data_IF_531606607130
#
_entry.id   IF_531606607130
#
_cell.length_a   1.000
_cell.length_b   1.000
_cell.length_c   1.000
_cell.angle_alpha   90.00
_cell.angle_beta   90.00
_cell.angle_gamma   90.00
#
_symmetry.space_group_name_H-M   'P 1'
#
loop_
_entity.id
_entity.type
_entity.pdbx_description
1 polymer ?
#
# COMPACT_ATOMS: atom_id res chain seq x y z
N UNK A 1 15.85 -6.31 -3.64
CA UNK A 1 14.97 -6.42 -4.23
C UNK A 1 14.71 -5.13 -4.45
N UNK A 2 14.88 -4.30 -5.87
CA UNK A 2 14.69 -3.06 -5.53
C UNK A 2 13.41 -2.32 -5.33
N UNK A 3 13.83 -0.89 -4.64
CA UNK A 3 13.10 -0.29 -4.12
C UNK A 3 12.24 -0.27 -4.23
N UNK A 4 11.50 0.43 -6.37
CA UNK A 4 10.22 0.53 -6.70
C UNK A 4 9.89 -0.59 -7.22
N UNK A 5 9.75 -2.00 -6.86
CA UNK A 5 9.66 -3.33 -6.56
C UNK A 5 8.67 -3.91 -5.85
N UNK A 6 9.36 -3.27 -4.81
CA UNK A 6 8.44 -3.43 -3.15
C UNK A 6 7.19 -2.18 -3.51
N UNK A 7 6.80 -1.10 -3.91
CA UNK A 7 5.92 -0.54 -3.90
C UNK A 7 4.60 -1.14 -4.87
N UNK A 8 5.59 -1.50 -5.59
CA UNK A 8 4.50 -2.39 -7.13
C UNK A 8 3.96 -3.28 -6.91
N UNK A 9 4.82 -4.14 -5.94
CA UNK A 9 4.00 -5.50 -4.88
C UNK A 9 2.99 -5.49 -3.81
N UNK A 10 3.14 -3.87 -2.78
CA UNK A 10 2.22 -3.71 -2.40
C UNK A 10 1.36 -2.97 -3.18
N UNK A 11 1.01 -2.51 -4.03
CA UNK A 11 -0.08 -2.15 -4.89
C UNK A 11 -0.78 -3.58 -5.36
N UNK A 12 0.00 -4.12 -6.28
CA UNK A 12 -0.83 -5.78 -6.91
C UNK A 12 -1.50 -6.93 -5.37
N UNK A 13 -0.54 -6.28 -4.62
CA UNK A 13 -1.61 -7.35 -3.55
C UNK A 13 -2.21 -6.24 -2.66
N UNK A 14 -2.64 -5.20 -2.77
CA UNK A 14 -3.81 -4.24 -2.21
C UNK A 14 -4.99 -4.84 -3.92
N UNK A 15 -4.59 -4.41 -4.94
CA UNK A 15 -5.53 -5.25 -5.62
C UNK A 15 -5.96 -6.03 -5.66
N UNK A 16 -5.45 -6.95 -5.75
CA UNK A 16 -5.48 -8.56 -5.59
C UNK A 16 -6.55 -9.36 -4.48
N UNK A 17 -6.44 -8.16 -2.90
CA UNK A 17 -7.33 -7.85 -2.12
C UNK A 17 -8.42 -7.53 -2.18
N UNK A 18 -8.56 -6.67 -3.06
CA UNK A 18 -9.88 -5.98 -3.07
C UNK A 18 -10.51 -7.08 -4.12
N UNK A 19 -10.31 -7.39 -5.16
CA UNK A 19 -10.95 -8.15 -6.17
C UNK A 19 -11.23 -9.80 -5.14
N UNK A 20 -10.29 -10.46 -4.13
CA UNK A 20 -10.78 -11.46 -3.51
C UNK A 20 -11.95 -10.89 -2.68
N UNK A 21 -11.91 -9.90 -1.72
CA UNK A 21 -13.04 -9.17 -1.41
C UNK A 21 -14.03 -9.00 -1.89
N UNK A 22 -14.05 -8.54 -3.26
CA UNK A 22 -15.45 -8.71 -3.96
C UNK A 22 -15.85 -9.86 -4.82
N UNK A 23 -15.27 -10.84 -4.67
CA UNK A 23 -15.44 -12.35 -4.93
C UNK A 23 -16.00 -13.16 -3.95
N UNK A 24 -15.56 -12.81 -2.43
CA UNK A 24 -16.38 -13.43 -1.40
C UNK A 24 -17.74 -12.58 -1.18
N UNK A 25 -17.75 -11.19 -1.27
CA UNK A 25 -19.71 -10.88 -1.13
C UNK A 25 -19.32 -11.12 -2.53
N UNK A 26 -19.36 -11.30 -3.40
CA UNK A 26 -20.54 -12.32 -4.63
C UNK A 26 -20.56 -13.56 -4.37
N UNK A 27 -19.59 -14.26 -3.80
CA UNK A 27 -20.39 -15.78 -3.16
C UNK A 27 -21.05 -15.94 -2.17
N UNK A 28 -21.28 -15.11 -1.10
CA UNK A 28 -21.53 -14.49 0.55
C UNK A 28 -22.64 -13.77 0.48
N UNK A 29 -23.24 -13.54 -0.60
CA UNK A 29 -24.18 -12.37 -0.65
C UNK A 29 -25.46 -12.36 0.57
N UNK A 30 -26.17 -13.65 0.31
CA UNK A 30 -26.98 -13.79 1.62
C UNK A 30 -26.42 -14.05 3.24
N UNK A 31 -24.89 -14.03 3.17
CA UNK A 31 -24.48 -14.91 4.78
C UNK A 31 -23.33 -13.61 5.62
N UNK A 32 -22.95 -12.36 4.21
CA UNK A 32 -22.23 -11.98 4.91
C UNK A 32 -22.54 -10.65 6.12
N UNK A 33 -22.22 -11.22 7.42
CA UNK A 33 -21.92 -10.05 8.26
C UNK A 33 -21.22 -8.73 8.42
N UNK A 34 -21.55 -7.94 8.30
CA UNK A 34 -20.75 -6.77 8.32
C UNK A 34 -19.87 -6.63 9.13
N UNK A 35 -20.00 -7.46 10.63
CA UNK A 35 -19.44 -7.77 11.76
C UNK A 35 -18.19 -8.18 11.06
N UNK A 36 -18.62 -9.78 11.00
CA UNK A 36 -17.34 -10.75 10.43
C UNK A 36 -16.04 -9.77 9.40
N UNK A 37 -17.22 -8.88 8.18
CA UNK A 37 -16.05 -8.68 6.88
C UNK A 37 -15.23 -7.26 7.83
N UNK A 38 -15.82 -6.61 8.81
CA UNK A 38 -15.32 -5.83 9.59
C UNK A 38 -13.74 -6.05 10.38
N UNK A 39 -14.31 -7.23 11.21
CA UNK A 39 -13.21 -7.84 11.95
C UNK A 39 -12.35 -8.43 11.05
N UNK A 40 -12.70 -9.39 10.39
CA UNK A 40 -11.60 -10.04 9.22
C UNK A 40 -10.58 -9.53 7.89
N UNK A 41 -11.62 -8.13 7.75
CA UNK A 41 -10.61 -7.58 6.36
C UNK A 41 -10.06 -6.33 7.06
N UNK A 42 -10.60 -5.45 7.80
CA UNK A 42 -10.16 -4.38 7.94
C UNK A 42 -8.41 -4.48 8.78
N UNK A 43 -8.36 -5.31 9.61
CA UNK A 43 -6.41 -5.09 9.64
C UNK A 43 -5.66 -6.20 8.76
N UNK A 44 -6.44 -6.42 7.44
CA UNK A 44 -5.62 -7.16 6.42
C UNK A 44 -5.56 -5.85 5.64
N UNK A 45 -6.55 -4.69 5.49
CA UNK A 45 -6.30 -3.99 4.56
C UNK A 45 -5.23 -2.59 5.33
N UNK A 46 -5.23 -3.04 6.76
CA UNK A 46 -4.15 -2.02 7.31
C UNK A 46 -3.03 -2.18 7.51
N UNK A 47 -2.74 -3.53 7.25
CA UNK A 47 -1.11 -4.10 6.91
C UNK A 47 -1.33 -3.58 5.66
N UNK A 48 -1.63 -3.64 4.36
CA UNK A 48 -1.36 -3.92 3.00
C UNK A 48 -1.19 -1.75 2.91
N UNK A 49 -2.48 -1.08 3.59
CA UNK A 49 -2.28 0.51 3.56
C UNK A 49 -0.74 0.83 4.46
N UNK A 50 -0.61 0.27 5.19
CA UNK A 50 0.75 0.71 5.97
C UNK A 50 2.38 0.33 5.34
N UNK A 51 1.91 -0.56 4.62
CA UNK A 51 3.07 -1.48 3.40
C UNK A 51 3.46 -0.22 2.91
N UNK A 52 2.21 0.40 1.63
CA UNK A 52 2.21 1.21 0.94
C UNK A 52 3.01 2.74 1.71
N UNK A 53 2.17 2.86 2.36
CA UNK A 53 2.24 4.16 3.18
C UNK A 53 4.16 4.40 3.63
N UNK A 54 4.66 3.08 3.92
CA UNK A 54 5.86 3.06 4.71
C UNK A 54 6.99 2.86 2.67
N UNK A 55 6.43 2.63 1.86
CA UNK A 55 6.94 2.44 0.31
C UNK A 55 7.13 3.91 -0.32
N UNK A 56 5.79 4.96 0.28
CA UNK A 56 5.55 5.98 -0.38
C UNK A 56 6.98 7.06 0.38
N UNK A 57 6.22 6.83 2.29
CA UNK A 57 7.30 7.96 2.77
C UNK A 57 8.93 7.63 2.24
N UNK A 58 9.66 6.39 2.24
CA UNK A 58 10.56 6.46 1.94
C UNK A 58 10.74 6.72 0.54
N UNK A 59 10.35 6.68 -0.46
CA UNK A 59 10.54 7.55 -1.90
C UNK A 59 10.56 8.94 -1.87
N UNK A 60 9.41 9.41 -0.55
CA UNK A 60 9.54 10.95 -0.52
C UNK A 60 10.60 11.66 0.13
N UNK A 61 11.44 10.68 1.11
CA UNK A 61 12.71 10.75 1.68
C UNK A 61 13.95 10.72 0.93
N UNK A 62 14.25 9.95 0.08
CA UNK A 62 15.07 10.44 -0.90
C UNK A 62 15.32 11.26 -2.17
N UNK A 63 14.06 11.55 -2.53
CA UNK A 63 13.57 12.78 -3.79
C UNK A 63 13.97 14.15 -2.66
N UNK A 64 13.80 14.45 -1.42
CA UNK A 64 13.93 15.59 -0.85
C UNK A 64 15.59 15.30 -0.75
N UNK A 65 16.19 14.34 -0.05
CA UNK A 65 18.01 14.32 0.04
C UNK A 65 18.64 14.67 -1.10
N UNK A 66 17.98 13.99 -2.50
CA UNK A 66 18.73 14.68 -3.86
C UNK A 66 17.73 15.98 -4.50
N UNK A 67 17.06 16.01 -3.91
CA UNK A 67 16.99 18.06 -4.15
C UNK A 67 18.20 18.81 -3.21
N UNK A 68 18.50 18.54 -1.58
CA UNK A 68 19.25 18.89 -0.73
C UNK A 68 21.21 18.78 -1.25
N UNK A 69 21.24 17.79 -2.22
CA UNK A 69 22.37 17.62 -2.46
C UNK A 69 22.86 17.95 -4.04
N UNK A 70 21.73 18.28 -4.58
CA UNK A 70 21.76 19.06 -6.12
C UNK A 70 21.93 21.15 -6.07
N UNK A 71 21.16 21.04 -4.90
CA UNK A 71 21.05 22.37 -4.27
C UNK A 71 23.01 23.00 -3.96
N UNK A 72 23.50 21.88 -3.44
CA UNK A 72 25.13 22.01 -2.68
C UNK A 72 25.76 22.23 -3.32
N UNK A 73 25.61 21.31 -5.18
CA UNK A 73 26.68 21.83 -5.82
C UNK A 73 26.33 22.78 -6.98
N UNK A 74 25.61 23.70 -6.85
CA UNK A 74 25.02 24.65 -7.46
C UNK A 74 25.55 25.87 -7.05
N UNK A 75 25.98 25.96 -5.90
CA UNK A 75 26.19 27.07 -4.76
C UNK A 75 27.62 27.50 -4.85
N UNK A 76 27.84 28.51 -5.39
CA UNK A 76 29.95 29.03 -5.40
C UNK A 76 30.33 28.85 -3.87
#
# INVERSE_FOLDING_TARGET
MDRPSFLAFSFIGLWLMALLHLAELWINFDSVSIVQLILEWLPIYSVWIALVVIGLVKRVSNDADLDHHSYKKTTP
#
